data_IF_878848806959
#
_entry.id   IF_878848806959
#
_cell.length_a   1.000
_cell.length_b   1.000
_cell.length_c   1.000
_cell.angle_alpha   90.00
_cell.angle_beta   90.00
_cell.angle_gamma   90.00
#
_symmetry.space_group_name_H-M   'P 1'
#
loop_
_entity.id
_entity.type
_entity.pdbx_description
1 polymer ?
#
# COMPACT_ATOMS: atom_id res chain seq x y z
N UNK A 1 42.00 -54.83 -36.12
CA UNK A 1 41.40 -53.67 -36.06
C UNK A 1 40.05 -53.49 -35.07
N UNK A 2 39.89 -53.70 -33.63
CA UNK A 2 38.97 -53.71 -32.91
C UNK A 2 38.10 -52.82 -33.28
N UNK A 3 36.68 -52.94 -32.69
CA UNK A 3 35.68 -52.55 -33.29
C UNK A 3 35.59 -50.74 -31.83
N UNK A 4 35.41 -49.80 -32.15
CA UNK A 4 34.97 -49.01 -31.28
C UNK A 4 33.82 -49.22 -31.02
N UNK A 5 33.89 -49.41 -29.40
CA UNK A 5 32.08 -49.19 -28.80
C UNK A 5 31.81 -47.69 -28.63
N UNK A 6 30.65 -47.36 -29.33
CA UNK A 6 29.93 -46.45 -29.07
C UNK A 6 29.48 -46.03 -27.75
N UNK A 7 29.32 -44.84 -27.36
CA UNK A 7 29.18 -44.73 -26.19
C UNK A 7 27.75 -44.38 -25.85
N UNK A 8 27.21 -45.70 -24.76
CA UNK A 8 25.79 -45.53 -24.90
C UNK A 8 24.68 -44.32 -24.78
N UNK A 9 23.94 -44.62 -25.40
CA UNK A 9 22.97 -43.49 -25.93
C UNK A 9 21.68 -43.50 -24.90
N UNK A 10 21.75 -43.89 -23.53
CA UNK A 10 21.18 -43.81 -22.53
C UNK A 10 21.36 -43.26 -21.19
N UNK A 11 22.04 -42.43 -21.47
CA UNK A 11 22.69 -41.35 -20.72
C UNK A 11 22.01 -39.67 -20.92
N UNK A 12 21.07 -40.03 -21.81
CA UNK A 12 20.65 -39.04 -22.52
C UNK A 12 19.15 -38.45 -21.87
N UNK A 13 18.21 -39.50 -21.45
CA UNK A 13 17.29 -39.16 -20.52
C UNK A 13 17.38 -38.74 -19.20
N UNK A 14 18.12 -37.76 -19.39
CA UNK A 14 18.06 -37.22 -17.95
C UNK A 14 16.66 -36.32 -18.12
N UNK A 15 15.68 -36.77 -17.08
CA UNK A 15 14.31 -36.87 -16.40
C UNK A 15 14.09 -35.17 -16.96
N UNK A 16 13.25 -34.90 -17.69
CA UNK A 16 12.70 -33.78 -18.08
C UNK A 16 11.65 -33.00 -16.87
N UNK A 17 12.44 -31.98 -16.65
CA UNK A 17 12.08 -31.46 -15.28
C UNK A 17 10.58 -31.29 -14.96
N UNK A 18 10.35 -31.67 -13.92
CA UNK A 18 8.64 -32.09 -13.77
C UNK A 18 8.10 -30.72 -14.46
N UNK A 19 7.12 -30.50 -15.22
CA UNK A 19 6.32 -28.96 -15.82
C UNK A 19 6.12 -28.33 -14.38
N UNK A 20 5.81 -28.74 -13.73
CA UNK A 20 5.20 -28.19 -12.17
C UNK A 20 6.26 -27.76 -11.36
N UNK A 21 7.18 -28.24 -11.41
CA UNK A 21 8.63 -28.00 -10.69
C UNK A 21 9.07 -26.79 -11.34
N UNK A 22 9.06 -26.86 -12.49
CA UNK A 22 9.53 -25.32 -13.45
C UNK A 22 8.79 -23.84 -13.53
N UNK A 23 7.22 -24.79 -13.08
CA UNK A 23 6.09 -23.30 -12.93
C UNK A 23 6.44 -23.38 -11.21
N UNK A 24 6.69 -23.78 -10.11
CA UNK A 24 6.94 -23.17 -9.22
C UNK A 24 7.70 -22.04 -8.94
N UNK A 25 9.11 -22.87 -9.76
CA UNK A 25 10.63 -22.07 -9.65
C UNK A 25 10.36 -21.07 -10.18
N UNK A 26 9.69 -20.64 -11.14
CA UNK A 26 9.22 -19.21 -11.94
C UNK A 26 8.33 -18.40 -10.76
N UNK A 27 7.15 -19.19 -10.57
CA UNK A 27 6.26 -18.20 -9.49
C UNK A 27 7.73 -17.76 -8.37
N UNK A 28 7.95 -18.53 -7.75
CA UNK A 28 8.77 -18.17 -6.56
C UNK A 28 9.85 -16.90 -6.80
N UNK A 29 10.37 -16.26 -8.34
CA UNK A 29 11.51 -15.79 -8.73
C UNK A 29 10.49 -14.64 -8.83
N UNK A 30 9.44 -14.20 -8.85
CA UNK A 30 8.05 -13.52 -9.03
C UNK A 30 8.04 -12.42 -8.08
N UNK A 31 8.02 -11.22 -8.01
CA UNK A 31 7.92 -9.76 -7.01
C UNK A 31 6.80 -10.43 -5.80
N UNK A 32 5.79 -10.74 -6.52
CA UNK A 32 4.30 -11.08 -5.99
C UNK A 32 4.08 -12.23 -5.70
N UNK A 33 5.12 -13.17 -5.46
CA UNK A 33 5.12 -14.69 -4.65
C UNK A 33 4.98 -14.35 -2.98
N UNK A 34 6.06 -13.07 -2.51
CA UNK A 34 5.94 -12.70 -1.13
C UNK A 34 4.22 -12.23 -0.46
N UNK A 35 3.71 -11.70 -1.09
CA UNK A 35 2.60 -10.93 -0.25
C UNK A 35 1.83 -12.31 -0.68
N UNK A 36 1.41 -12.95 -1.83
CA UNK A 36 0.49 -13.76 -1.82
C UNK A 36 0.67 -15.41 -1.05
N UNK A 37 2.44 -15.56 -0.55
CA UNK A 37 2.80 -16.56 0.76
C UNK A 37 2.23 -15.60 1.51
N UNK A 38 2.44 -14.73 2.54
CA UNK A 38 1.89 -14.03 3.32
C UNK A 38 1.03 -13.78 3.56
N UNK A 39 -0.19 -13.80 2.71
CA UNK A 39 -1.36 -13.77 2.51
C UNK A 39 -2.36 -15.22 2.86
N UNK A 40 -1.58 -15.97 1.74
CA UNK A 40 -1.59 -17.67 1.91
C UNK A 40 -1.57 -18.01 3.97
N UNK A 41 -0.16 -17.93 4.36
CA UNK A 41 0.22 -18.31 6.01
C UNK A 41 -0.37 -17.58 6.78
N UNK A 42 -1.44 -16.03 6.35
CA UNK A 42 -2.16 -15.82 7.36
C UNK A 42 -3.70 -16.35 7.47
N UNK A 43 -4.15 -16.59 5.92
CA UNK A 43 -5.48 -17.31 5.65
C UNK A 43 -5.67 -18.37 6.54
N UNK A 44 -4.59 -19.61 6.31
CA UNK A 44 -4.30 -20.72 7.00
C UNK A 44 -4.06 -20.42 8.82
N UNK A 45 -3.38 -19.63 9.00
CA UNK A 45 -3.59 -19.26 10.55
C UNK A 45 -5.24 -19.25 10.90
N UNK A 46 -5.23 -18.52 10.28
CA UNK A 46 -6.89 -17.85 10.96
C UNK A 46 -7.81 -18.84 11.12
N UNK A 47 -7.82 -19.30 9.36
CA UNK A 47 -8.61 -20.45 9.60
C UNK A 47 -8.45 -21.89 10.82
N UNK A 48 -7.06 -22.04 11.31
CA UNK A 48 -6.97 -23.16 12.15
C UNK A 48 -7.01 -22.69 13.61
N UNK A 49 -6.79 -21.53 13.64
CA UNK A 49 -7.30 -20.88 14.82
C UNK A 49 -8.78 -20.29 15.51
N UNK A 50 -9.43 -19.42 14.22
CA UNK A 50 -10.91 -19.65 14.35
C UNK A 50 -11.80 -19.01 12.68
N UNK A 51 -11.58 -20.51 12.71
CA UNK A 51 -12.94 -20.32 11.33
C UNK A 51 -13.84 -19.04 10.90
N UNK A 52 -14.44 -18.83 12.13
CA UNK A 52 -15.49 -18.09 12.25
C UNK A 52 -15.07 -16.52 11.46
N UNK A 53 -13.56 -16.32 11.61
CA UNK A 53 -13.17 -15.24 10.87
C UNK A 53 -13.34 -15.10 9.60
N UNK A 54 -14.22 -15.98 8.72
CA UNK A 54 -14.41 -16.00 7.64
C UNK A 54 -16.07 -15.72 7.34
N UNK A 55 -16.39 -15.44 8.65
CA UNK A 55 -18.33 -16.03 8.26
C UNK A 55 -18.28 -14.32 7.79
N UNK A 56 -19.41 -13.87 6.85
CA UNK A 56 -19.72 -12.79 6.30
C UNK A 56 -21.08 -12.86 6.62
N UNK A 57 -21.68 -12.14 7.44
CA UNK A 57 -23.32 -12.24 7.52
C UNK A 57 -23.86 -10.61 7.28
N UNK A 58 -24.93 -10.25 7.30
CA UNK A 58 -25.46 -9.36 6.55
C UNK A 58 -25.72 -8.73 7.95
N UNK A 59 -25.30 -7.43 8.01
CA UNK A 59 -26.22 -6.60 9.16
C UNK A 59 -27.02 -5.67 8.69
N UNK A 60 -27.59 -4.47 9.52
CA UNK A 60 -27.77 -3.34 9.07
C UNK A 60 -27.12 -2.28 9.50
N UNK A 61 -27.35 -1.56 8.65
CA UNK A 61 -26.50 -0.20 8.88
C UNK A 61 -27.15 0.79 9.55
N UNK A 62 -26.81 1.76 10.30
CA UNK A 62 -27.21 2.95 10.95
C UNK A 62 -28.17 3.50 10.00
N UNK A 63 -28.90 3.44 8.77
CA UNK A 63 -29.82 3.77 7.81
C UNK A 63 -30.86 2.72 7.74
N UNK A 64 -30.66 1.72 8.30
CA UNK A 64 -31.57 0.53 8.54
C UNK A 64 -31.82 -0.67 7.08
N UNK A 65 -30.28 -0.09 6.04
CA UNK A 65 -30.11 -0.98 4.98
C UNK A 65 -29.28 -2.23 5.33
N UNK A 66 -30.02 -3.22 4.81
CA UNK A 66 -28.48 -4.69 4.16
C UNK A 66 -27.34 -4.30 4.01
N UNK A 67 -26.38 -4.35 4.62
CA UNK A 67 -24.70 -4.69 4.61
C UNK A 67 -24.04 -5.85 5.04
N UNK A 68 -22.87 -5.72 3.93
CA UNK A 68 -22.09 -7.42 4.18
C UNK A 68 -21.04 -6.68 5.62
N UNK A 69 -21.17 -7.73 6.77
CA UNK A 69 -20.02 -7.27 7.85
C UNK A 69 -19.41 -8.91 8.25
N UNK A 70 -18.29 -8.38 8.63
CA UNK A 70 -17.52 -9.68 9.16
C UNK A 70 -15.84 -9.21 8.77
N UNK A 71 -15.11 -9.91 9.09
CA UNK A 71 -13.68 -9.59 9.26
C UNK A 71 -12.82 -9.48 7.81
N UNK A 72 -13.24 -10.15 6.89
CA UNK A 72 -13.20 -9.91 4.93
C UNK A 72 -13.85 -8.85 4.95
N UNK A 73 -14.99 -7.81 5.06
CA UNK A 73 -15.25 -6.82 4.68
C UNK A 73 -14.56 -5.78 5.54
N UNK A 74 -14.19 -5.92 6.60
CA UNK A 74 -13.30 -4.82 7.68
C UNK A 74 -11.94 -4.68 7.06
N UNK A 75 -11.10 -5.99 6.47
CA UNK A 75 -9.89 -5.80 5.87
C UNK A 75 -10.22 -5.31 4.47
N UNK A 76 -10.78 -5.72 3.44
CA UNK A 76 -11.36 -4.76 2.63
C UNK A 76 -11.77 -2.80 2.69
N UNK A 77 -12.44 -2.88 3.69
CA UNK A 77 -12.88 -1.38 3.65
C UNK A 77 -11.41 -0.37 4.41
N UNK A 78 -10.96 -1.42 5.21
CA UNK A 78 -9.77 -0.62 6.11
C UNK A 78 -8.54 -0.61 5.08
N UNK A 79 -8.09 -1.44 4.46
CA UNK A 79 -7.51 -1.54 3.44
C UNK A 79 -7.42 -0.49 2.32
N UNK A 80 -8.46 -0.15 1.94
CA UNK A 80 -8.66 0.55 1.08
C UNK A 80 -7.56 2.00 1.18
N UNK A 81 -8.10 2.81 1.92
CA UNK A 81 -6.61 3.95 1.91
C UNK A 81 -5.42 3.57 1.98
N UNK A 82 -5.25 2.03 2.80
CA UNK A 82 -3.66 1.68 2.82
C UNK A 82 -2.94 1.38 1.56
N UNK A 83 -4.48 0.93 0.31
CA UNK A 83 -4.15 0.59 -0.84
C UNK A 83 -3.65 2.01 -1.74
N UNK A 84 -4.62 2.89 -1.89
CA UNK A 84 -4.26 4.39 -2.50
C UNK A 84 -3.19 4.19 -2.07
N UNK A 85 -2.77 5.14 -0.58
CA UNK A 85 -1.35 4.99 -0.24
C UNK A 85 -0.24 4.32 -0.79
N UNK A 86 -0.34 3.17 -0.71
CA UNK A 86 0.88 2.17 -1.02
C UNK A 86 0.96 2.44 -2.58
N UNK A 87 0.00 3.24 -3.54
CA UNK A 87 0.17 2.89 -5.14
C UNK A 87 1.38 4.34 -4.89
N UNK A 88 0.59 5.63 -4.80
CA UNK A 88 1.54 6.64 -4.25
C UNK A 88 3.24 6.55 -4.28
N UNK A 89 2.61 5.58 -2.85
CA UNK A 89 4.66 5.70 -2.45
C UNK A 89 5.29 4.50 -2.88
N UNK A 90 4.70 3.79 -3.89
CA UNK A 90 5.46 2.63 -4.52
C UNK A 90 6.12 3.89 -5.82
N UNK A 91 5.51 4.71 -6.39
CA UNK A 91 5.73 5.36 -7.32
C UNK A 91 7.23 6.29 -6.95
N UNK A 92 6.85 7.50 -5.66
CA UNK A 92 7.65 8.10 -4.81
C UNK A 92 9.26 7.09 -4.54
N UNK A 93 8.88 6.18 -4.34
CA UNK A 93 10.24 5.55 -3.53
C UNK A 93 10.71 4.59 -5.10
N UNK A 94 9.99 4.40 -5.77
CA UNK A 94 10.79 3.97 -7.21
C UNK A 94 11.35 4.89 -8.13
N UNK A 95 10.98 6.34 -7.99
CA UNK A 95 11.78 7.33 -8.89
C UNK A 95 12.60 7.93 -8.04
N UNK A 96 12.76 8.18 -6.48
CA UNK A 96 13.98 8.76 -5.56
C UNK A 96 14.69 7.90 -4.84
N UNK A 97 14.44 6.91 -4.75
CA UNK A 97 15.26 5.70 -3.48
C UNK A 97 14.78 6.10 -2.05
N UNK A 98 13.94 6.59 -2.35
CA UNK A 98 13.69 6.79 -0.92
C UNK A 98 12.41 7.14 -0.67
N UNK A 99 11.31 7.07 0.57
CA UNK A 99 10.50 7.19 0.97
C UNK A 99 9.58 8.76 2.04
N UNK A 100 8.74 8.91 1.57
CA UNK A 100 7.77 9.60 2.70
C UNK A 100 7.18 9.52 3.69
N UNK A 101 7.72 10.13 5.34
CA UNK A 101 7.75 10.00 6.26
C UNK A 101 5.75 10.72 6.24
N UNK A 102 5.62 11.93 5.69
CA UNK A 102 4.65 12.89 6.03
C UNK A 102 3.63 12.35 5.53
N UNK A 103 2.81 11.22 4.76
CA UNK A 103 1.52 11.06 4.36
C UNK A 103 0.72 11.09 5.56
N UNK A 104 1.04 10.62 6.85
CA UNK A 104 -0.31 10.79 7.85
C UNK A 104 -0.45 11.52 7.98
N UNK A 105 0.83 12.91 8.43
CA UNK A 105 0.70 14.10 8.69
C UNK A 105 -0.12 15.25 7.50
N UNK A 106 0.06 14.83 6.62
CA UNK A 106 -0.90 15.29 5.10
C UNK A 106 -2.45 15.02 4.91
N UNK A 107 -2.41 13.31 5.25
CA UNK A 107 -4.04 13.07 5.34
C UNK A 107 -4.16 13.98 6.77
N UNK A 108 -3.96 14.37 7.46
CA UNK A 108 -4.57 14.95 8.79
C UNK A 108 -5.09 16.76 8.16
N UNK A 109 -3.88 17.29 7.32
CA UNK A 109 -3.97 18.68 6.69
C UNK A 109 -5.39 18.51 5.64
N UNK A 110 -5.08 17.30 4.80
CA UNK A 110 -6.15 17.38 3.82
C UNK A 110 -7.43 16.98 4.34
N UNK A 111 -7.98 16.22 5.46
CA UNK A 111 -8.97 16.47 6.38
C UNK A 111 -9.33 17.37 7.11
N UNK A 112 -8.55 18.02 7.39
CA UNK A 112 -9.04 19.65 8.11
C UNK A 112 -9.30 20.37 7.07
N UNK A 113 -9.18 20.43 5.92
CA UNK A 113 -9.20 21.37 4.49
C UNK A 113 -11.01 20.77 4.12
N UNK A 114 -10.65 19.60 4.25
CA UNK A 114 -12.33 19.13 4.03
C UNK A 114 -13.43 19.79 5.19
N UNK A 115 -12.49 19.28 6.10
CA UNK A 115 -14.04 20.38 7.82
C UNK A 115 -14.18 21.51 7.46
N UNK A 116 -13.34 22.11 7.34
CA UNK A 116 -12.90 23.57 6.88
C UNK A 116 -13.71 24.00 6.46
N UNK A 117 -14.04 23.62 4.68
CA UNK A 117 -14.82 24.37 3.39
C UNK A 117 -16.23 23.74 3.73
N UNK A 118 -16.38 22.04 4.81
CA UNK A 118 -17.85 22.01 4.56
C UNK A 118 -18.26 22.48 5.85
N UNK A 119 -17.67 23.03 6.98
CA UNK A 119 -18.46 23.43 8.61
C UNK A 119 -18.21 25.26 8.26
N UNK A 120 -17.40 25.32 7.76
CA UNK A 120 -17.30 27.24 7.82
C UNK A 120 -16.07 27.31 9.21
N UNK A 121 -16.96 28.37 9.61
CA UNK A 121 -16.14 28.42 10.97
C UNK A 121 -16.72 27.98 12.46
N UNK A 122 -18.03 27.57 12.37
CA UNK A 122 -18.70 27.02 12.95
C UNK A 122 -18.43 25.29 13.31
N UNK A 123 -18.15 24.80 14.67
CA UNK A 123 -17.70 23.16 14.96
C UNK A 123 -18.77 22.33 14.52
N UNK A 124 -19.90 22.91 14.26
CA UNK A 124 -21.17 21.93 14.02
C UNK A 124 -22.01 22.20 13.57
N UNK A 125 -22.02 22.56 12.11
CA UNK A 125 -23.19 23.03 11.30
C UNK A 125 -24.59 22.45 10.80
N UNK A 126 -25.73 23.11 11.46
CA UNK A 126 -27.02 22.41 10.57
C UNK A 126 -26.82 22.39 9.26
N UNK A 127 -26.24 22.54 8.80
CA UNK A 127 -26.39 22.51 7.41
C UNK A 127 -24.41 22.97 6.69
N UNK A 128 -24.43 22.28 5.60
CA UNK A 128 -22.99 21.97 4.89
C UNK A 128 -22.73 23.78 4.50
N UNK A 129 -21.76 24.65 4.56
CA UNK A 129 -21.46 25.58 4.01
C UNK A 129 -21.31 25.49 2.56
N UNK A 130 -20.42 24.95 2.31
CA UNK A 130 -20.02 23.98 0.85
C UNK A 130 -20.39 22.83 -0.16
N UNK A 131 -20.72 22.39 -1.19
CA UNK A 131 -21.01 21.55 -1.74
C UNK A 131 -19.68 20.62 -1.76
N UNK A 132 -19.87 18.85 -1.14
CA UNK A 132 -18.89 18.03 -0.85
C UNK A 132 -17.78 18.20 -1.74
N UNK A 133 -18.52 18.27 -3.16
CA UNK A 133 -17.21 18.23 -4.24
C UNK A 133 -16.25 19.90 -4.18
N UNK A 134 -16.75 20.98 -3.53
CA UNK A 134 -15.76 21.92 -4.22
C UNK A 134 -14.55 21.67 -2.44
N UNK A 135 -14.99 20.77 -1.44
CA UNK A 135 -14.36 20.52 -0.32
C UNK A 135 -13.45 19.11 -0.70
N UNK A 136 -13.84 18.61 -1.42
CA UNK A 136 -12.83 16.87 -2.45
C UNK A 136 -11.76 18.07 -3.28
N UNK A 137 -12.05 18.90 -4.27
CA UNK A 137 -11.28 19.37 -4.73
C UNK A 137 -10.19 20.66 -4.17
N UNK A 138 -10.67 21.29 -3.32
CA UNK A 138 -10.08 21.75 -2.40
C UNK A 138 -8.77 21.01 -1.77
N UNK A 139 -9.48 20.13 -0.96
CA UNK A 139 -8.67 18.86 -0.42
C UNK A 139 -7.43 18.22 -1.08
N UNK A 140 -7.66 17.94 -2.40
CA UNK A 140 -6.89 17.60 -3.82
C UNK A 140 -6.17 18.60 -4.09
N UNK A 141 -5.88 20.20 -4.09
CA UNK A 141 -5.45 20.90 -4.48
C UNK A 141 -4.33 21.20 -2.84
N UNK A 142 -4.81 20.96 -1.95
CA UNK A 142 -3.79 21.00 -1.24
C UNK A 142 -3.12 20.14 -0.78
N UNK A 143 -3.25 18.75 -0.61
CA UNK A 143 -2.29 17.81 -0.69
C UNK A 143 -1.69 18.03 -1.80
N UNK A 144 -1.91 18.00 -2.89
CA UNK A 144 -0.99 17.86 -3.97
C UNK A 144 0.36 19.14 -3.93
N UNK A 145 -0.42 20.62 -3.31
CA UNK A 145 0.75 21.44 -2.95
C UNK A 145 2.02 20.76 -1.95
N UNK A 146 1.63 20.20 -0.69
CA UNK A 146 2.58 19.52 -0.14
C UNK A 146 3.28 18.78 -0.88
N UNK A 147 2.19 17.67 -1.59
CA UNK A 147 3.10 16.54 -2.42
C UNK A 147 3.99 17.69 -3.37
N UNK A 148 4.20 18.49 -4.17
CA UNK A 148 4.37 19.72 -4.61
C UNK A 148 5.89 20.43 -4.01
N UNK A 149 5.33 20.39 -2.73
CA UNK A 149 6.74 20.95 -1.99
C UNK A 149 7.91 19.83 -1.75
N UNK A 150 7.29 18.95 -0.59
CA UNK A 150 8.37 17.47 -1.02
C UNK A 150 8.94 17.01 -2.14
N UNK A 151 8.41 16.88 -2.94
CA UNK A 151 9.13 17.25 -4.15
C UNK A 151 9.72 17.98 -4.76
N UNK A 152 9.17 19.21 -4.65
CA UNK A 152 10.95 20.35 -4.83
C UNK A 152 12.15 19.99 -3.98
N UNK A 153 11.86 20.05 -2.71
CA UNK A 153 12.67 19.82 -1.86
C UNK A 153 13.56 18.32 -2.21
N UNK A 154 13.28 17.73 -2.42
CA UNK A 154 14.07 16.31 -3.52
C UNK A 154 14.29 16.51 -4.32
N UNK A 155 13.88 16.86 -5.73
CA UNK A 155 14.11 16.97 -6.60
C UNK A 155 15.40 18.21 -7.04
N UNK A 156 14.73 19.29 -6.82
CA UNK A 156 15.38 20.47 -6.75
C UNK A 156 16.95 20.92 -6.10
N UNK A 157 16.09 20.86 -5.02
CA UNK A 157 16.91 20.98 -3.63
C UNK A 157 17.97 19.68 -3.77
N UNK A 158 17.90 18.43 -3.93
CA UNK A 158 18.58 17.23 -3.99
C UNK A 158 18.48 16.84 -2.17
N UNK A 159 17.63 17.32 -1.31
CA UNK A 159 17.49 16.80 0.22
C UNK A 159 17.39 15.41 -0.10
N UNK A 160 17.68 14.44 0.88
CA UNK A 160 17.54 13.19 0.93
C UNK A 160 15.94 13.02 1.59
N UNK A 161 15.08 12.18 0.44
CA UNK A 161 13.08 11.82 1.13
C UNK A 161 13.10 12.04 2.26
N UNK A 162 13.75 10.61 2.94
CA UNK A 162 13.33 11.16 4.31
C UNK A 162 13.01 11.91 5.12
N UNK A 163 14.80 12.69 5.04
CA UNK A 163 14.96 14.43 6.25
C UNK A 163 13.92 15.32 5.11
N UNK A 164 13.70 15.29 4.16
CA UNK A 164 12.85 16.54 3.22
C UNK A 164 11.33 15.87 3.68
N UNK A 165 10.83 15.63 3.72
CA UNK A 165 8.98 14.74 4.52
C UNK A 165 9.43 14.54 5.92
N UNK A 166 10.26 14.87 6.89
CA UNK A 166 10.38 15.15 8.05
C UNK A 166 10.00 16.31 8.82
N UNK A 167 10.21 17.36 7.88
CA UNK A 167 9.41 18.85 8.37
C UNK A 167 7.97 18.84 8.47
N UNK A 168 7.82 18.16 7.37
CA UNK A 168 5.81 17.89 6.89
C UNK A 168 5.12 16.89 8.20
N UNK A 169 5.87 15.83 8.68
CA UNK A 169 6.03 14.78 9.10
C UNK A 169 5.62 15.55 10.87
N UNK A 170 6.47 16.77 11.28
CA UNK A 170 6.68 17.23 12.13
C UNK A 170 5.50 18.27 12.44
N UNK A 171 5.84 19.36 11.11
CA UNK A 171 4.80 20.11 11.77
C UNK A 171 3.17 20.17 11.09
N UNK A 172 2.97 19.02 10.13
CA UNK A 172 1.80 19.16 9.72
C UNK A 172 0.81 18.88 10.45
N UNK A 173 0.82 17.42 11.38
CA UNK A 173 -0.38 17.62 12.27
C UNK A 173 -0.70 19.14 13.32
N UNK A 174 0.22 20.18 13.43
CA UNK A 174 0.22 21.12 14.17
C UNK A 174 -0.53 22.44 12.83
N UNK A 175 -0.24 22.75 11.91
CA UNK A 175 -0.95 23.13 10.39
C UNK A 175 -2.44 22.53 10.35
N UNK A 176 -2.78 21.16 10.37
CA UNK A 176 -3.79 20.72 10.46
C UNK A 176 -4.70 20.92 11.48
N UNK A 177 -4.47 21.31 12.97
CA UNK A 177 -5.20 21.92 14.13
C UNK A 177 -5.28 23.54 13.64
N UNK A 178 -4.21 24.53 13.10
CA UNK A 178 -4.46 25.68 13.56
C UNK A 178 -5.61 25.92 12.21
N UNK A 179 -5.37 24.77 11.08
CA UNK A 179 -6.87 25.42 10.00
C UNK A 179 -8.08 25.40 10.80
N UNK A 180 -8.49 24.56 11.63
CA UNK A 180 -9.94 24.60 11.94
C UNK A 180 -9.48 25.29 13.43
N UNK A 181 -8.55 25.98 13.96
CA UNK A 181 -8.73 27.03 14.75
C UNK A 181 -8.78 25.99 16.13
N UNK A 182 -7.74 24.75 16.31
CA UNK A 182 -7.59 23.71 16.73
C UNK A 182 -8.92 23.18 17.58
N UNK A 183 -10.12 23.54 16.43
CA UNK A 183 -11.40 22.92 16.95
C UNK A 183 -11.54 21.53 15.98
N UNK A 184 -12.44 20.65 16.82
CA UNK A 184 -12.78 19.02 16.21
C UNK A 184 -13.98 19.41 15.25
N UNK A 185 -13.96 19.94 14.62
CA UNK A 185 -15.39 20.30 13.58
C UNK A 185 -16.21 18.61 13.41
N UNK A 186 -17.46 18.28 13.60
CA UNK A 186 -18.39 17.42 13.46
C UNK A 186 -19.21 17.66 11.96
N UNK A 187 -19.54 17.08 11.61
CA UNK A 187 -20.56 17.08 10.15
C UNK A 187 -21.66 16.17 10.93
N UNK A 188 -22.99 15.97 10.58
CA UNK A 188 -23.94 15.03 10.98
C UNK A 188 -24.84 15.12 9.44
N UNK A 189 -24.31 15.62 8.35
CA UNK A 189 -24.98 15.35 6.80
C UNK A 189 -24.26 13.68 6.61
N UNK A 190 -25.72 12.92 6.67
CA UNK A 190 -25.52 11.40 5.94
C UNK A 190 -25.09 11.31 5.08
N UNK A 191 -25.09 12.21 3.49
CA UNK A 191 -24.95 12.12 2.10
C UNK A 191 -23.15 12.45 2.70
N UNK A 192 -22.45 13.10 3.63
CA UNK A 192 -21.15 13.04 3.80
C UNK A 192 -20.32 11.60 4.26
N UNK A 193 -20.87 11.15 4.68
CA UNK A 193 -20.66 9.91 5.70
C UNK A 193 -20.66 8.74 4.68
N UNK A 194 -21.15 8.87 3.34
CA UNK A 194 -21.17 7.68 2.14
C UNK A 194 -20.06 7.38 1.74
N UNK A 195 -18.67 8.13 1.55
CA UNK A 195 -18.17 8.33 0.99
C UNK A 195 -17.21 7.21 1.93
N UNK A 196 -17.10 7.46 2.97
CA UNK A 196 -16.22 6.94 4.20
C UNK A 196 -17.03 5.05 4.74
N UNK A 197 -18.14 5.25 4.25
CA UNK A 197 -18.97 3.73 4.90
C UNK A 197 -19.52 3.24 3.49
N UNK A 198 -20.83 3.52 3.74
CA UNK A 198 -21.62 2.52 3.21
C UNK A 198 -22.65 3.31 2.04
N UNK A 199 -23.02 3.24 0.60
CA UNK A 199 -24.31 3.93 0.08
C UNK A 199 -25.66 3.18 0.85
N UNK A 200 -26.33 3.38 0.49
CA UNK A 200 -27.81 3.15 0.99
C UNK A 200 -28.37 2.46 -0.17
N UNK A 201 -28.43 1.00 0.10
CA UNK A 201 -28.71 -0.20 -1.18
C UNK A 201 -27.42 -0.77 -1.43
N UNK A 202 -26.41 -0.64 -1.36
CA UNK A 202 -24.81 -0.98 -1.47
C UNK A 202 -24.30 -1.69 -0.66
N UNK A 203 -24.20 -3.31 -0.83
CA UNK A 203 -24.11 -3.65 0.56
C UNK A 203 -22.15 -3.67 0.98
N UNK A 204 -21.58 -3.44 0.36
CA UNK A 204 -20.40 -2.79 -0.21
C UNK A 204 -19.65 -1.86 0.25
N UNK A 205 -18.28 -1.41 1.43
CA UNK A 205 -18.31 -0.20 1.77
C UNK A 205 -18.05 0.69 0.82
N UNK A 206 -18.43 2.11 0.63
CA UNK A 206 -17.93 2.83 -0.35
C UNK A 206 -16.09 2.85 -0.61
N UNK A 207 -15.49 3.18 0.52
CA UNK A 207 -13.81 3.19 -0.14
C UNK A 207 -12.91 2.25 -0.73
N UNK A 208 -13.55 0.55 -0.95
CA UNK A 208 -13.32 -0.33 -1.80
C UNK A 208 -13.43 0.29 -3.44
N UNK A 209 -14.69 0.72 -3.46
CA UNK A 209 -14.98 1.33 -5.07
C UNK A 209 -14.06 2.29 -5.51
N UNK A 210 -13.78 3.55 -4.38
CA UNK A 210 -12.68 4.37 -4.43
C UNK A 210 -11.29 3.85 -4.70
N UNK A 211 -10.77 2.70 -4.05
CA UNK A 211 -9.61 2.26 -4.14
C UNK A 211 -9.33 1.45 -5.59
N UNK A 212 -10.37 0.91 -5.88
CA UNK A 212 -10.67 0.31 -7.27
C UNK A 212 -9.99 1.01 -8.35
N UNK A 213 -11.15 2.50 -8.19
CA UNK A 213 -11.09 3.37 -9.06
C UNK A 213 -9.63 4.11 -9.33
N UNK A 214 -9.08 4.23 -8.32
CA UNK A 214 -7.84 4.89 -7.57
C UNK A 214 -6.79 3.56 -8.55
N UNK A 215 -7.14 2.71 -8.28
CA UNK A 215 -6.36 1.41 -9.01
C UNK A 215 -6.32 1.57 -10.32
N UNK A 216 -7.06 1.95 -11.28
CA UNK A 216 -7.75 1.39 -12.50
C UNK A 216 -7.30 2.72 -13.03
N UNK A 217 -6.99 4.29 -12.84
CA UNK A 217 -6.64 5.56 -13.29
C UNK A 217 -5.29 5.79 -12.89
N UNK A 218 -4.62 4.78 -12.07
CA UNK A 218 -3.09 5.15 -12.10
C UNK A 218 -2.56 3.73 -13.14
N UNK A 219 -3.34 2.30 -13.29
CA UNK A 219 -2.96 1.13 -14.14
C UNK A 219 -3.09 2.28 -15.65
N UNK A 220 -3.95 2.85 -15.94
CA UNK A 220 -3.95 3.28 -17.23
C UNK A 220 -3.19 4.81 -17.21
N UNK A 221 -2.95 5.79 -16.31
CA UNK A 221 -2.00 6.60 -16.26
C UNK A 221 -0.50 5.52 -16.75
N UNK A 222 -0.05 4.96 -16.02
CA UNK A 222 1.40 3.87 -15.99
C UNK A 222 1.44 3.72 -17.52
N UNK A 223 0.00 2.93 -18.21
CA UNK A 223 -0.23 2.12 -19.54
C UNK A 223 -0.11 3.25 -20.82
N UNK A 224 -0.71 4.06 -20.61
CA UNK A 224 -0.59 5.40 -21.54
C UNK A 224 0.06 6.50 -21.59
N UNK A 225 1.00 6.51 -20.99
CA UNK A 225 2.12 7.43 -20.37
C UNK A 225 3.26 6.73 -20.43
N UNK A 226 4.49 6.81 -20.58
CA UNK A 226 5.79 7.21 -20.32
C UNK A 226 6.23 6.83 -18.84
N UNK A 227 5.32 7.56 -18.24
CA UNK A 227 5.70 7.87 -16.39
C UNK A 227 6.22 6.58 -15.79
N UNK A 228 5.68 5.53 -16.38
CA UNK A 228 6.27 4.14 -15.51
C UNK A 228 7.61 3.84 -15.88
N UNK A 229 8.29 3.89 -16.89
CA UNK A 229 9.06 3.62 -17.40
C UNK A 229 10.33 4.79 -17.56
N UNK A 230 9.73 6.00 -17.29
CA UNK A 230 10.53 7.47 -16.80
C UNK A 230 11.22 7.01 -15.52
N UNK A 231 10.20 7.04 -14.64
CA UNK A 231 10.48 6.28 -12.70
C UNK A 231 11.28 5.61 -12.96
N UNK A 232 11.31 4.01 -13.60
CA UNK A 232 11.72 3.38 -13.03
C UNK A 232 13.26 3.86 -13.60
N UNK A 233 13.82 4.13 -14.30
CA UNK A 233 15.25 4.49 -15.62
C UNK A 233 15.28 5.08 -14.78
N UNK A 234 14.94 6.54 -13.91
CA UNK A 234 15.63 7.53 -13.30
C UNK A 234 15.89 7.12 -11.79
N UNK A 235 14.96 6.21 -11.22
CA UNK A 235 15.31 5.15 -10.11
C UNK A 235 16.58 4.37 -10.00
N UNK A 236 16.60 3.83 -11.13
CA UNK A 236 18.02 3.06 -11.56
C UNK A 236 19.18 3.73 -11.89
N UNK A 237 19.23 4.80 -12.53
CA UNK A 237 20.22 5.26 -12.84
C UNK A 237 19.75 7.11 -13.39
N UNK A 238 19.69 8.19 -12.41
CA UNK A 238 19.20 9.44 -12.87
C UNK A 238 20.63 9.64 -13.88
N UNK A 239 21.62 9.69 -13.41
CA UNK A 239 22.53 10.22 -14.99
C UNK A 239 22.27 9.49 -15.95
N UNK A 240 22.34 8.47 -16.20
CA UNK A 240 22.07 7.80 -17.56
C UNK A 240 21.09 8.12 -18.01
N UNK A 241 19.74 8.27 -17.11
CA UNK A 241 18.40 9.21 -17.57
C UNK A 241 18.66 9.96 -18.16
N UNK A 242 19.06 11.16 -18.02
CA UNK A 242 19.41 12.29 -18.02
C UNK A 242 19.95 12.55 -19.72
N UNK A 243 21.13 11.66 -19.94
CA UNK A 243 21.89 11.62 -21.17
C UNK A 243 20.88 11.30 -22.20
N UNK A 244 19.72 10.43 -21.75
CA UNK A 244 18.64 10.04 -22.41
C UNK A 244 17.87 11.23 -22.69
N UNK A 245 17.60 12.47 -22.78
CA UNK A 245 16.82 13.47 -22.83
C UNK A 245 15.90 13.35 -21.39
N UNK A 246 15.64 12.37 -20.64
CA UNK A 246 14.68 12.50 -19.08
C UNK A 246 15.11 13.29 -18.37
N UNK A 247 14.02 14.12 -17.64
CA UNK A 247 14.58 14.67 -16.95
C UNK A 247 14.41 14.76 -15.26
N UNK A 248 15.22 13.89 -14.83
CA UNK A 248 15.08 13.32 -13.35
C UNK A 248 14.51 14.28 -12.27
N UNK A 249 14.82 15.04 -12.24
CA UNK A 249 14.29 16.15 -11.17
C UNK A 249 12.58 16.39 -11.36
N UNK A 250 11.91 16.51 -12.48
CA UNK A 250 10.68 16.33 -12.77
C UNK A 250 10.13 15.30 -12.61
N UNK A 251 10.64 13.48 -13.05
CA UNK A 251 10.01 12.33 -12.79
C UNK A 251 10.14 12.44 -11.16
N UNK A 252 11.13 12.98 -10.31
CA UNK A 252 11.18 12.90 -8.93
C UNK A 252 9.69 13.46 -9.06
N UNK A 253 9.60 14.96 -9.02
CA UNK A 253 8.32 15.88 -8.88
C UNK A 253 7.33 15.47 -8.45
N UNK A 254 6.93 15.05 -9.95
CA UNK A 254 5.78 14.53 -10.71
C UNK A 254 5.31 13.49 -9.92
N UNK A 255 6.39 12.90 -9.23
CA UNK A 255 5.79 11.24 -8.02
C UNK A 255 5.19 11.70 -7.17
N UNK A 256 5.61 12.69 -6.43
CA UNK A 256 5.29 13.69 -5.54
C UNK A 256 4.00 13.95 -5.37
N UNK A 257 3.79 14.66 -6.32
CA UNK A 257 2.39 15.09 -6.56
C UNK A 257 1.34 14.23 -6.85
N UNK A 258 2.14 13.20 -7.35
CA UNK A 258 0.73 12.08 -7.53
C UNK A 258 0.79 11.28 -5.79
N UNK A 259 1.57 11.08 -5.39
CA UNK A 259 0.94 10.80 -4.05
C UNK A 259 0.48 11.90 -3.30
N UNK A 260 0.62 12.87 -3.27
CA UNK A 260 -0.26 14.34 -2.90
C UNK A 260 -1.85 14.18 -3.36
N UNK A 261 -2.04 13.72 -4.09
CA UNK A 261 -3.21 13.78 -4.87
C UNK A 261 -4.23 12.11 -4.24
N UNK A 262 -3.10 10.98 -3.66
CA UNK A 262 -3.60 9.89 -3.29
C UNK A 262 -3.84 9.93 -1.97
N UNK A 263 -3.02 11.27 -1.14
CA UNK A 263 -3.36 11.52 0.40
C UNK A 263 -4.35 12.20 0.27
N UNK A 264 -4.87 13.13 -0.52
CA UNK A 264 -6.06 13.48 -0.42
C UNK A 264 -7.26 12.99 -0.70
N UNK A 265 -7.30 11.82 -1.40
CA UNK A 265 -8.22 10.49 -1.89
C UNK A 265 -8.28 9.71 -0.02
N UNK A 266 -7.80 9.29 0.19
CA UNK A 266 -7.26 8.28 1.11
C UNK A 266 -7.67 9.57 2.41
N UNK A 267 -7.70 10.75 3.00
CA UNK A 267 -8.02 11.79 3.79
C UNK A 267 -9.22 12.30 3.84
N UNK A 268 -9.58 12.44 2.39
CA UNK A 268 -11.26 12.53 2.20
C UNK A 268 -12.05 11.32 2.62
N UNK A 269 -11.83 10.10 2.49
CA UNK A 269 -12.25 8.44 2.91
C UNK A 269 -12.28 8.79 4.40
N UNK A 270 -10.75 8.95 5.23
CA UNK A 270 -10.85 9.03 6.61
C UNK A 270 -11.97 9.68 7.67
N UNK A 271 -11.61 11.13 7.15
CA UNK A 271 -13.03 12.14 7.77
C UNK A 271 -14.16 11.86 7.03
N UNK A 272 -14.27 11.66 5.69
CA UNK A 272 -15.84 10.83 5.73
C UNK A 272 -16.53 9.56 6.65
N UNK A 273 -15.74 8.56 6.91
CA UNK A 273 -16.07 8.01 7.71
C UNK A 273 -16.86 8.35 9.11
N UNK A 274 -15.37 9.06 9.51
CA UNK A 274 -15.92 9.39 10.87
C UNK A 274 -16.41 10.73 11.07
N UNK A 275 -17.09 11.34 10.11
CA UNK A 275 -17.39 12.62 10.40
C UNK A 275 -16.61 13.48 11.00
N UNK A 276 -15.60 13.91 11.37
CA UNK A 276 -14.75 14.36 12.44
C UNK A 276 -13.31 14.23 11.78
N UNK A 277 -12.43 15.02 12.86
CA UNK A 277 -11.14 15.10 12.77
C UNK A 277 -10.45 14.85 13.93
N UNK A 278 -9.30 14.11 14.51
CA UNK A 278 -8.33 14.18 15.62
C UNK A 278 -6.81 14.52 15.07
N UNK A 279 -7.06 15.71 14.89
CA UNK A 279 -5.30 16.14 13.87
C UNK A 279 -4.15 15.24 14.56
N UNK A 280 -3.99 14.90 16.21
CA UNK A 280 -2.97 14.10 16.83
C UNK A 280 -3.03 12.41 16.30
N UNK A 281 -4.12 12.16 16.21
CA UNK A 281 -4.51 10.52 16.34
C UNK A 281 -4.79 10.31 14.73
N UNK A 282 -5.09 11.07 13.81
CA UNK A 282 -5.72 10.98 12.51
C UNK A 282 -4.46 10.22 11.78
N UNK A 283 -4.50 8.59 11.24
CA UNK A 283 -3.81 8.21 10.27
C UNK A 283 -2.48 8.57 11.07
N UNK A 284 -2.38 7.91 12.19
CA UNK A 284 -1.04 7.76 13.02
C UNK A 284 -0.65 6.56 12.74
N UNK A 285 0.68 6.46 12.38
CA UNK A 285 1.62 5.47 11.84
C UNK A 285 1.47 4.48 10.79
N UNK A 286 0.70 5.25 10.14
CA UNK A 286 -0.31 4.95 8.03
C UNK A 286 1.19 5.22 7.51
N UNK A 287 1.74 6.01 7.65
CA UNK A 287 2.93 6.17 6.65
C UNK A 287 4.28 5.07 6.92
N UNK A 288 4.20 4.36 8.09
CA UNK A 288 5.07 3.56 8.10
C UNK A 288 4.38 2.02 7.48
N UNK A 289 2.95 2.07 7.56
CA UNK A 289 2.30 0.38 7.03
C UNK A 289 2.43 0.90 5.27
N UNK A 290 2.25 2.18 4.57
CA UNK A 290 2.58 2.07 3.32
C UNK A 290 3.70 1.81 3.01
N UNK A 291 4.77 2.00 3.87
CA UNK A 291 6.34 2.02 3.47
C UNK A 291 6.01 0.48 3.41
N UNK A 292 5.99 -0.07 4.93
CA UNK A 292 5.70 -1.68 4.64
C UNK A 292 4.77 -2.40 3.87
N UNK A 293 3.74 -2.08 3.00
CA UNK A 293 3.43 -2.38 2.00
C UNK A 293 3.83 -2.24 0.72
N UNK A 294 5.04 -1.43 0.50
CA UNK A 294 5.74 -1.32 -0.80
C UNK A 294 7.24 -2.29 -0.45
N UNK A 295 7.53 -2.28 0.62
CA UNK A 295 8.27 -3.06 1.24
C UNK A 295 8.20 -5.15 0.68
N UNK A 296 6.91 -5.35 1.45
CA UNK A 296 6.74 -6.81 1.56
C UNK A 296 5.71 -7.30 0.11
N UNK A 297 5.57 -5.74 -1.12
CA UNK A 297 5.43 -6.67 -2.34
C UNK A 297 7.02 -6.33 -3.31
N UNK A 298 8.31 -6.65 -2.12
CA UNK A 298 9.49 -7.02 -3.25
C UNK A 298 9.99 -5.68 -3.90
N UNK A 299 9.27 -4.67 -3.61
CA UNK A 299 9.66 -3.16 -3.80
C UNK A 299 11.08 -2.72 -3.63
N UNK A 300 12.02 -2.55 -4.54
CA UNK A 300 13.38 -2.00 -3.88
C UNK A 300 13.01 -0.80 -3.38
N UNK A 301 13.46 -0.63 -1.94
CA UNK A 301 13.59 0.84 -1.20
C UNK A 301 14.42 1.84 -1.35
N UNK A 302 15.56 1.26 -2.69
CA UNK A 302 16.61 2.36 -2.96
C UNK A 302 16.44 2.84 -4.46
N UNK A 303 14.97 2.27 -4.91
CA UNK A 303 14.28 3.25 -6.19
C UNK A 303 14.43 1.70 -7.27
N UNK A 304 14.05 2.13 -8.54
CA UNK A 304 14.39 1.27 -10.06
C UNK A 304 13.17 1.05 -10.05
N UNK A 305 13.35 -0.89 -10.17
CA UNK A 305 12.28 -1.81 -10.42
C UNK A 305 10.87 -1.38 -9.41
N UNK A 306 9.89 -1.26 -10.04
CA UNK A 306 9.16 -1.11 -9.17
C UNK A 306 7.92 -2.37 -9.49
N UNK A 307 6.54 -2.60 -8.56
CA UNK A 307 5.50 -3.47 -9.15
C UNK A 307 4.10 -2.77 -8.36
N UNK A 308 3.40 -2.03 -8.55
CA UNK A 308 2.51 -1.40 -8.19
C UNK A 308 1.23 -2.58 -7.67
N UNK A 309 1.20 -3.83 -8.33
CA UNK A 309 0.13 -4.96 -7.67
C UNK A 309 0.78 -5.90 -6.64
N UNK A 310 2.26 -5.48 -6.57
CA UNK A 310 2.70 -6.26 -5.74
C UNK A 310 2.62 -5.69 -4.21
N UNK A 311 2.53 -4.28 -4.23
CA UNK A 311 2.38 -3.33 -3.59
C UNK A 311 0.80 -2.97 -2.95
N UNK A 312 0.00 -3.31 -3.53
CA UNK A 312 -1.43 -3.62 -3.68
C UNK A 312 -1.73 -4.63 -2.58
N UNK A 313 -1.11 -6.01 -2.92
CA UNK A 313 -1.23 -7.03 -2.30
C UNK A 313 -0.37 -6.95 -1.11
N UNK A 314 0.35 -6.21 -0.54
CA UNK A 314 1.38 -5.45 0.80
C UNK A 314 0.05 -5.36 1.17
N UNK A 315 0.04 -4.22 0.66
CA UNK A 315 -1.39 -3.00 1.39
C UNK A 315 -2.42 -4.41 2.37
N UNK A 316 -2.45 -5.30 1.52
CA UNK A 316 -3.88 -6.43 2.32
C UNK A 316 -2.90 -7.10 3.12
N UNK A 317 -1.65 -7.67 2.65
CA UNK A 317 -0.99 -8.62 4.01
C UNK A 317 -0.75 -7.68 5.52
N UNK A 318 -1.11 -6.43 5.32
CA UNK A 318 -0.80 -5.73 6.22
C UNK A 318 -1.59 -5.55 6.87
N UNK A 319 -3.27 -5.15 6.34
CA UNK A 319 -4.71 -4.96 7.33
C UNK A 319 -5.06 -6.12 7.48
N UNK A 320 -4.67 -7.16 6.94
CA UNK A 320 -5.04 -8.78 7.42
C UNK A 320 -4.00 -8.81 8.35
N UNK A 321 -3.07 -8.85 8.85
CA UNK A 321 -2.16 -9.04 9.69
C UNK A 321 -3.11 -7.92 11.11
N UNK A 322 -3.16 -6.54 10.81
CA UNK A 322 -4.14 -5.82 11.84
C UNK A 322 -5.01 -6.28 12.01
N UNK A 323 -6.13 -6.52 11.11
CA UNK A 323 -7.72 -7.47 11.78
C UNK A 323 -7.47 -8.63 12.29
N UNK A 324 -6.16 -9.51 12.11
CA UNK A 324 -6.30 -10.83 13.19
C UNK A 324 -5.44 -9.92 14.03
N UNK A 325 -5.05 -9.12 14.94
CA UNK A 325 -4.21 -9.28 15.40
C UNK A 325 -4.97 -8.80 16.46
N UNK A 326 -6.10 -7.86 16.06
CA UNK A 326 -7.39 -7.36 16.81
C UNK A 326 -8.23 -8.22 16.86
N UNK A 327 -8.67 -9.30 16.27
CA UNK A 327 -9.39 -10.31 16.89
C UNK A 327 -8.94 -10.84 17.94
N UNK A 328 -7.75 -11.35 18.18
CA UNK A 328 -7.52 -11.81 19.32
C UNK A 328 -6.82 -10.66 20.58
N UNK A 329 -7.80 -10.43 20.13
CA UNK A 329 -7.73 -8.62 21.81
C UNK A 329 -6.28 -7.85 22.04
N UNK A 330 -5.51 -7.86 21.00
CA UNK A 330 -4.43 -7.26 20.85
C UNK A 330 -4.84 -6.03 21.06
N UNK A 331 -3.98 -5.15 22.30
CA UNK A 331 -4.39 -3.83 22.40
C UNK A 331 -3.52 -2.81 21.47
N UNK A 332 -4.16 -1.53 20.94
CA UNK A 332 -4.12 -0.61 19.96
C UNK A 332 -2.66 -0.09 20.45
N UNK A 333 -2.15 -0.31 21.61
CA UNK A 333 -0.86 0.17 22.26
C UNK A 333 0.23 -0.52 21.74
N UNK A 334 -0.24 -2.09 21.57
CA UNK A 334 0.77 -2.94 21.29
C UNK A 334 0.78 -3.44 19.90
N UNK A 335 -0.07 -3.23 19.20
CA UNK A 335 -0.33 -3.43 17.56
C UNK A 335 1.12 -3.47 16.85
N UNK A 336 1.85 -1.80 17.40
CA UNK A 336 2.98 -1.83 16.26
C UNK A 336 4.45 -2.47 16.49
N UNK A 337 4.64 -2.77 18.07
CA UNK A 337 5.59 -4.42 18.44
C UNK A 337 5.29 -5.53 17.63
N UNK A 338 3.96 -6.05 17.92
CA UNK A 338 3.44 -6.95 16.45
C UNK A 338 3.73 -6.79 15.60
N UNK A 339 3.13 -5.83 15.02
CA UNK A 339 3.24 -5.68 12.93
C UNK A 339 4.46 -5.65 13.03
N UNK A 340 5.80 -4.90 14.00
CA UNK A 340 7.06 -5.00 13.50
C UNK A 340 7.84 -6.41 13.46
N UNK A 341 7.46 -7.08 14.77
CA UNK A 341 7.91 -8.26 14.48
C UNK A 341 7.72 -9.39 13.49
N UNK A 342 6.10 -9.27 12.76
CA UNK A 342 6.05 -10.19 11.62
C UNK A 342 6.42 -9.49 10.39
N UNK A 343 6.14 -8.61 10.11
CA UNK A 343 7.05 -7.86 9.23
C UNK A 343 8.05 -7.66 9.20
N UNK A 344 9.52 -7.42 10.17
CA UNK A 344 11.15 -8.20 9.90
C UNK A 344 10.84 -9.70 9.70
N UNK A 345 9.83 -10.40 10.14
CA UNK A 345 10.24 -12.21 9.55
C UNK A 345 9.87 -12.31 8.11
N UNK A 346 8.60 -11.06 7.64
CA UNK A 346 8.10 -10.93 5.82
C UNK A 346 9.33 -10.48 5.50
N UNK A 347 9.99 -9.99 6.13
CA UNK A 347 11.26 -8.95 4.89
C UNK A 347 12.16 -9.65 4.95
N UNK A 348 12.66 -10.04 5.93
CA UNK A 348 13.95 -11.30 5.64
C UNK A 348 13.43 -12.17 4.49
N UNK A 349 12.61 -12.98 5.35
CA UNK A 349 12.21 -13.92 3.94
C UNK A 349 12.22 -13.65 2.82
N UNK A 350 11.71 -12.35 2.84
CA UNK A 350 12.00 -11.48 0.87
C UNK A 350 13.06 -11.56 0.59
N UNK A 351 14.52 -11.08 1.25
CA UNK A 351 15.34 -10.59 0.93
C UNK A 351 16.55 -11.81 -0.13
N UNK A 352 16.44 -11.31 -1.32
CA UNK A 352 17.45 -11.89 -2.34
C UNK A 352 18.36 -13.42 -1.70
N UNK A 353 19.21 -12.76 -0.82
CA UNK A 353 20.00 -13.60 -0.39
C UNK A 353 19.32 -14.86 0.44
N UNK A 354 17.97 -14.79 1.47
CA UNK A 354 17.58 -15.58 1.90
C UNK A 354 16.75 -16.48 0.68
N UNK A 355 16.08 -15.91 -0.31
CA UNK A 355 15.91 -16.75 -1.18
C UNK A 355 16.42 -17.30 -1.78
N UNK A 356 17.96 -17.24 -2.42
CA UNK A 356 18.80 -17.97 -2.78
C UNK A 356 19.23 -19.03 -1.87
N UNK A 357 19.56 -18.98 -0.63
CA UNK A 357 19.36 -19.84 0.24
C UNK A 357 18.34 -21.05 0.25
N UNK A 358 17.51 -20.09 0.74
CA UNK A 358 15.98 -21.28 0.56
C UNK A 358 15.99 -22.22 -0.39
N UNK A 359 16.03 -21.60 -1.99
CA UNK A 359 16.07 -22.30 -3.19
C UNK A 359 17.07 -23.44 -3.14
N UNK A 360 18.77 -23.54 -2.76
CA UNK A 360 19.54 -24.47 -2.63
C UNK A 360 19.05 -25.14 -1.58
N UNK A 361 18.66 -25.01 -0.28
CA UNK A 361 18.50 -26.22 0.46
C UNK A 361 16.88 -26.99 0.13
N UNK A 362 15.82 -26.06 -0.76
CA UNK A 362 15.04 -26.70 -1.52
C UNK A 362 15.03 -28.12 -2.27
N UNK A 363 16.52 -27.54 -3.18
CA UNK A 363 17.09 -28.41 -4.37
C UNK A 363 18.07 -29.60 -3.48
N UNK A 364 18.39 -29.39 -2.60
CA UNK A 364 19.47 -30.44 -1.41
C UNK A 364 18.44 -31.67 -0.95
N UNK A 365 17.12 -31.06 -0.42
CA UNK A 365 16.51 -31.93 0.01
C UNK A 365 15.59 -32.84 -0.78
N UNK A 366 15.16 -31.87 -1.97
CA UNK A 366 15.05 -32.83 -3.79
C UNK A 366 15.81 -33.96 -4.07
N UNK A 367 17.52 -33.74 -3.97
CA UNK A 367 17.83 -34.55 -4.33
C UNK A 367 18.42 -36.01 -3.25
N UNK A 368 18.02 -35.38 -1.77
CA UNK A 368 18.29 -36.35 -0.95
C UNK A 368 16.80 -37.17 -1.04
N UNK A 369 16.08 -36.85 -1.33
CA UNK A 369 14.89 -37.80 -1.38
C UNK A 369 14.80 -38.51 -2.61
N UNK A 370 15.16 -38.27 -3.80
CA UNK A 370 15.57 -38.60 -5.26
C UNK A 370 16.17 -39.95 -5.14
N UNK A 371 17.25 -39.65 -4.09
CA UNK A 371 18.57 -40.54 -3.99
C UNK A 371 17.95 -41.83 -2.98
N UNK A 372 17.05 -41.07 -1.92
CA UNK A 372 16.26 -42.69 -1.33
C UNK A 372 14.98 -43.50 -1.74
N UNK A 373 14.46 -42.87 -2.39
CA UNK A 373 13.43 -43.39 -4.01
C UNK A 373 14.05 -44.67 -4.55
N UNK A 374 15.53 -44.54 -4.67
CA UNK A 374 16.09 -45.48 -6.14
C UNK A 374 16.76 -45.94 -5.35
N UNK A 375 17.28 -46.33 -3.91
CA UNK A 375 17.96 -47.73 -3.17
C UNK A 375 16.45 -48.57 -2.65
#
# INVERSE_FOLDING_TARGET
MAPVKTPNQNLLQQTAPNKVKVILLKLVKRQIFIPIAALLILVIFNLIADPSFFTISLSQSSSGDPVLSGYLITILDNASELVILAIGMTLVTAASGGQDISVGAAIAISGSVVLRVLCGTDSRPEMLHAPIIVAFLACCIVAMLFGAFNGALVAFFKIQPMVATLILFTAGRSIAAWINNNELPIISDAKFGYFGNFIPGIPIPTPVFIAIACMIIIALVMKFTNLGLYTQSVGINAYSSRLNGINPAFIKFITYVILGLCVAVAGFIKVSRFSTINYSVVAKDIEMDAILAVALGGNALSGGRFNITASVLGAYVIQFLTTTLYKFNVLSSALPAYKAVVVILLVVLSAPVVREKLARLTKKLMLAKTAKEAV
#
